data_IF_115083853501
#
_entry.id   IF_115083853501
#
_cell.length_a   1.000
_cell.length_b   1.000
_cell.length_c   1.000
_cell.angle_alpha   90.00
_cell.angle_beta   90.00
_cell.angle_gamma   90.00
#
_symmetry.space_group_name_H-M   'P 1'
#
loop_
_entity.id
_entity.type
_entity.pdbx_description
1 polymer ?
#
# COMPACT_ATOMS: atom_id res chain seq x y z
N UNK A 1 41.75 -34.73 -3.08
CA UNK A 1 40.75 -33.60 -3.37
C UNK A 1 39.86 -33.78 -2.89
N UNK A 2 39.00 -33.06 -2.18
CA UNK A 2 38.26 -32.74 -0.80
C UNK A 2 36.82 -32.67 -2.31
N UNK A 3 35.79 -33.41 -2.36
CA UNK A 3 34.77 -33.17 -2.74
C UNK A 3 34.04 -31.57 -2.66
N UNK A 4 33.53 -30.53 -3.01
CA UNK A 4 32.96 -29.36 -2.74
C UNK A 4 31.87 -30.08 -1.92
N UNK A 5 32.10 -29.38 -0.62
CA UNK A 5 30.41 -29.73 0.02
C UNK A 5 29.12 -29.14 -0.33
N UNK A 6 28.37 -30.50 -0.93
CA UNK A 6 27.15 -30.45 -1.22
C UNK A 6 26.22 -28.59 -0.53
N UNK A 7 26.16 -27.51 -0.95
CA UNK A 7 25.80 -26.46 -0.38
C UNK A 7 24.30 -27.22 -0.58
N UNK A 8 23.71 -26.94 0.67
CA UNK A 8 22.72 -27.57 1.13
C UNK A 8 21.20 -26.16 0.86
N UNK A 9 20.74 -26.37 0.24
CA UNK A 9 19.74 -24.51 -0.35
C UNK A 9 19.50 -24.45 1.05
N UNK A 10 19.00 -23.27 1.07
CA UNK A 10 18.06 -22.16 1.84
C UNK A 10 16.58 -22.69 1.86
N UNK A 11 15.80 -23.31 2.36
CA UNK A 11 14.04 -23.05 2.70
C UNK A 11 13.79 -21.87 3.50
N UNK A 12 13.09 -21.23 2.52
CA UNK A 12 12.59 -19.62 3.21
C UNK A 12 11.26 -19.66 2.90
N UNK A 13 10.32 -20.30 4.10
CA UNK A 13 9.02 -19.83 4.15
C UNK A 13 8.49 -18.15 3.85
N UNK A 14 8.16 -16.67 2.71
CA UNK A 14 7.88 -16.27 2.70
C UNK A 14 6.67 -15.92 2.69
N UNK A 15 6.68 -15.52 3.89
CA UNK A 15 4.79 -15.56 4.50
C UNK A 15 4.47 -13.85 3.95
N UNK A 16 2.91 -14.07 3.79
CA UNK A 16 2.30 -12.52 3.95
C UNK A 16 2.56 -11.34 4.89
N UNK A 17 2.51 -10.34 4.45
CA UNK A 17 2.89 -9.11 5.08
C UNK A 17 1.82 -9.15 6.49
N UNK A 18 2.52 -9.01 7.34
CA UNK A 18 1.70 -8.62 8.92
C UNK A 18 2.03 -7.18 9.01
N UNK A 19 1.17 -6.47 10.29
CA UNK A 19 1.59 -5.58 11.36
C UNK A 19 1.08 -6.02 13.02
N UNK A 20 0.94 -7.55 12.86
CA UNK A 20 0.12 -8.25 13.91
C UNK A 20 2.01 -8.31 15.16
N UNK A 21 1.56 -8.10 16.10
CA UNK A 21 2.90 -8.14 17.05
C UNK A 21 3.30 -9.52 17.09
N UNK A 22 2.48 -10.48 16.85
CA UNK A 22 3.20 -11.82 17.02
C UNK A 22 4.00 -12.14 16.08
N UNK A 23 4.07 -11.58 14.64
CA UNK A 23 5.13 -12.06 13.34
C UNK A 23 6.25 -12.00 13.94
N UNK A 24 6.68 -10.91 14.90
CA UNK A 24 7.81 -10.17 15.48
C UNK A 24 8.36 -11.85 16.42
N UNK A 25 7.68 -12.90 16.53
CA UNK A 25 8.05 -13.71 17.56
C UNK A 25 7.82 -14.78 16.81
N UNK A 26 7.62 -14.87 15.08
CA UNK A 26 7.98 -15.98 14.44
C UNK A 26 8.60 -15.87 13.08
N UNK A 27 9.27 -14.08 13.01
CA UNK A 27 10.24 -14.22 12.15
C UNK A 27 11.87 -14.86 11.87
N UNK A 28 12.48 -15.40 11.24
CA UNK A 28 13.12 -16.29 11.31
C UNK A 28 13.20 -17.90 12.10
N UNK A 29 12.00 -17.76 12.76
CA UNK A 29 11.75 -19.22 13.57
C UNK A 29 12.53 -20.03 12.55
N UNK A 30 13.29 -21.19 12.85
CA UNK A 30 12.96 -22.58 12.29
C UNK A 30 11.96 -23.80 12.13
N UNK A 31 11.72 -24.40 11.86
CA UNK A 31 10.97 -25.33 11.37
C UNK A 31 11.84 -26.55 10.27
N UNK A 32 12.05 -27.89 11.10
CA UNK A 32 13.01 -29.15 10.77
C UNK A 32 12.02 -29.73 9.58
N UNK A 33 12.69 -29.66 8.69
CA UNK A 33 11.98 -30.42 7.65
C UNK A 33 12.63 -31.57 6.76
N UNK A 34 13.72 -32.70 7.38
CA UNK A 34 14.89 -33.22 7.27
C UNK A 34 14.34 -33.55 5.60
N UNK A 35 16.15 -33.47 4.84
CA UNK A 35 17.24 -33.20 5.35
C UNK A 35 17.29 -31.70 5.75
N UNK A 36 16.33 -30.78 5.24
CA UNK A 36 16.64 -29.53 5.79
C UNK A 36 15.76 -28.77 6.42
N UNK A 37 16.09 -27.71 6.94
CA UNK A 37 15.46 -26.67 7.72
C UNK A 37 14.28 -25.44 6.56
N UNK A 38 13.50 -25.61 6.96
CA UNK A 38 12.50 -24.39 6.58
C UNK A 38 12.50 -23.54 7.76
N UNK A 39 12.38 -21.95 7.27
CA UNK A 39 12.85 -21.12 8.02
C UNK A 39 11.49 -19.77 7.32
N UNK A 40 10.67 -19.81 8.61
CA UNK A 40 9.71 -18.65 8.72
C UNK A 40 10.22 -17.27 8.37
N UNK A 41 9.85 -16.24 7.45
CA UNK A 41 10.24 -15.26 7.17
C UNK A 41 9.31 -13.89 6.75
N UNK A 42 8.73 -13.24 7.61
CA UNK A 42 7.32 -12.12 7.68
C UNK A 42 7.82 -11.07 7.30
N UNK A 43 7.61 -10.25 6.29
CA UNK A 43 7.58 -9.06 5.88
C UNK A 43 6.48 -8.01 7.07
N UNK A 44 7.14 -7.24 7.51
CA UNK A 44 6.48 -6.45 8.24
C UNK A 44 7.11 -4.79 8.46
N UNK A 45 6.56 -3.92 9.54
CA UNK A 45 6.41 -2.63 9.56
C UNK A 45 7.58 -2.25 10.69
N UNK A 46 7.99 -3.20 11.23
CA UNK A 46 8.89 -2.84 12.56
C UNK A 46 10.58 -3.28 12.01
N UNK A 47 11.61 -3.24 12.64
CA UNK A 47 12.98 -3.65 12.65
C UNK A 47 13.27 -5.16 12.80
N UNK A 48 12.61 -5.59 13.57
CA UNK A 48 12.12 -7.38 14.27
C UNK A 48 11.70 -7.86 13.34
N UNK A 49 10.78 -7.63 12.23
CA UNK A 49 10.53 -8.63 10.79
C UNK A 49 11.10 -8.09 9.79
N UNK A 50 10.98 -8.71 8.80
CA UNK A 50 11.79 -8.93 7.62
C UNK A 50 11.81 -7.48 6.69
N UNK A 51 10.53 -6.78 6.99
CA UNK A 51 10.54 -5.35 6.38
C UNK A 51 9.70 -5.44 4.97
N UNK A 52 10.30 -4.45 3.79
CA UNK A 52 9.41 -4.30 2.75
C UNK A 52 10.38 -4.46 1.51
N UNK A 53 9.82 -4.19 0.68
CA UNK A 53 10.24 -4.38 -0.74
C UNK A 53 10.01 -2.68 -1.30
N UNK A 54 11.43 -2.51 -1.06
CA UNK A 54 12.18 -1.31 -1.52
C UNK A 54 13.01 -1.37 -2.93
N UNK A 55 12.88 -0.81 -3.87
CA UNK A 55 13.78 -1.43 -5.11
C UNK A 55 14.63 0.18 -4.76
N UNK A 56 16.37 -0.05 -5.10
CA UNK A 56 17.14 0.47 -4.50
C UNK A 56 17.02 2.44 -5.01
N UNK A 57 16.74 2.44 -6.29
CA UNK A 57 16.37 4.06 -7.32
C UNK A 57 14.83 4.41 -6.71
N UNK A 58 14.31 3.16 -6.46
CA UNK A 58 12.57 4.10 -6.15
C UNK A 58 12.50 5.35 -5.39
N UNK A 59 12.96 5.69 -4.34
CA UNK A 59 12.69 7.12 -3.13
C UNK A 59 13.16 8.20 -4.46
N UNK A 60 14.65 7.87 -5.07
CA UNK A 60 15.44 8.64 -6.23
C UNK A 60 14.39 9.45 -6.71
N UNK A 61 13.69 8.02 -7.60
CA UNK A 61 12.93 8.47 -8.92
C UNK A 61 11.70 9.05 -8.36
N UNK A 62 10.90 8.53 -7.68
CA UNK A 62 9.92 9.32 -6.58
C UNK A 62 9.89 10.98 -6.47
N UNK A 63 11.12 11.43 -5.81
CA UNK A 63 11.20 12.43 -5.16
C UNK A 63 11.93 13.64 -6.85
N UNK A 64 12.37 12.57 -7.59
CA UNK A 64 12.48 13.43 -9.16
C UNK A 64 11.37 13.65 -10.14
N UNK A 65 10.37 12.95 -9.86
CA UNK A 65 8.92 13.24 -10.19
C UNK A 65 8.41 14.11 -9.75
N UNK A 66 8.26 14.26 -8.38
CA UNK A 66 7.67 15.20 -7.71
C UNK A 66 8.05 16.68 -7.58
N UNK A 67 8.98 17.03 -7.52
CA UNK A 67 9.99 18.15 -8.03
C UNK A 67 10.40 18.47 -9.45
N UNK A 68 9.77 17.79 -10.27
CA UNK A 68 9.84 18.11 -11.93
C UNK A 68 8.44 18.05 -12.19
N UNK A 69 8.04 19.26 -13.16
CA UNK A 69 6.96 19.72 -13.90
C UNK A 69 6.41 19.00 -15.15
N UNK A 70 7.93 18.77 -15.76
CA UNK A 70 7.79 18.11 -16.84
C UNK A 70 7.63 16.85 -16.87
N UNK A 71 7.95 16.46 -15.82
CA UNK A 71 7.66 14.81 -15.89
C UNK A 71 6.45 14.35 -15.07
N UNK A 72 5.97 15.54 -14.51
CA UNK A 72 4.49 15.47 -13.99
C UNK A 72 3.18 15.76 -15.35
N UNK A 73 3.62 17.00 -16.32
CA UNK A 73 3.08 17.12 -17.54
C UNK A 73 3.09 15.46 -18.56
N UNK A 74 4.22 14.99 -18.58
CA UNK A 74 4.53 13.97 -19.37
C UNK A 74 3.66 13.09 -18.59
N UNK A 75 3.81 12.82 -17.67
CA UNK A 75 2.42 11.88 -17.00
C UNK A 75 1.42 11.68 -17.14
N UNK A 76 0.68 13.10 -17.38
CA UNK A 76 -0.46 13.33 -17.60
C UNK A 76 -0.70 13.39 -18.56
N UNK A 77 -0.03 13.75 -19.73
CA UNK A 77 -0.29 13.86 -21.19
C UNK A 77 -0.41 12.30 -21.49
N UNK A 78 0.42 11.32 -21.02
CA UNK A 78 0.78 9.59 -21.06
C UNK A 78 -0.85 9.25 -20.84
N UNK A 79 -1.92 9.88 -20.10
CA UNK A 79 -3.52 9.38 -20.00
C UNK A 79 -3.93 9.96 -20.72
N UNK A 80 -3.83 10.65 -21.66
CA UNK A 80 -4.25 11.59 -22.45
C UNK A 80 -5.39 12.57 -22.02
N UNK A 81 -4.84 13.17 -20.71
CA UNK A 81 -5.46 14.22 -20.15
C UNK A 81 -4.36 15.26 -19.92
N UNK A 82 -4.88 16.64 -19.79
CA UNK A 82 -4.16 17.85 -19.35
C UNK A 82 -3.80 17.98 -17.80
N UNK A 83 -3.00 18.56 -17.42
CA UNK A 83 -2.41 18.33 -16.06
C UNK A 83 -3.55 19.28 -15.04
N UNK A 84 -4.42 18.31 -14.19
CA UNK A 84 -5.22 19.18 -13.58
C UNK A 84 -4.78 20.42 -12.91
N UNK A 85 -5.97 21.14 -12.37
CA UNK A 85 -5.37 22.49 -11.93
C UNK A 85 -5.16 22.00 -10.60
N UNK A 86 -4.59 23.23 -9.84
CA UNK A 86 -4.14 22.52 -8.38
C UNK A 86 -4.53 22.96 -7.62
N UNK A 87 -5.92 23.63 -7.70
CA UNK A 87 -7.33 23.21 -6.76
C UNK A 87 -8.31 21.84 -7.18
N UNK A 88 -7.39 21.20 -8.09
CA UNK A 88 -7.98 20.17 -7.90
C UNK A 88 -7.82 18.44 -7.39
N UNK A 89 -8.68 18.31 -6.37
CA UNK A 89 -8.02 16.68 -5.37
C UNK A 89 -7.99 15.79 -6.23
N UNK A 90 -6.77 15.28 -6.61
CA UNK A 90 -6.09 13.42 -7.11
C UNK A 90 -6.34 12.62 -6.61
N UNK A 91 -7.00 11.88 -6.53
CA UNK A 91 -7.38 10.54 -6.34
C UNK A 91 -7.04 9.27 -6.80
N UNK A 92 -6.23 8.83 -6.53
CA UNK A 92 -6.11 7.35 -6.90
C UNK A 92 -7.60 6.14 -6.93
N UNK A 93 -7.99 5.54 -7.15
CA UNK A 93 -9.12 4.28 -6.72
C UNK A 93 -8.82 2.88 -7.26
N UNK A 94 -7.97 2.36 -6.47
CA UNK A 94 -7.88 0.60 -6.95
C UNK A 94 -8.33 0.08 -5.65
N UNK A 95 -9.22 -0.63 -5.73
CA UNK A 95 -10.28 -1.41 -4.99
C UNK A 95 -10.85 -3.17 -5.50
N UNK A 96 -10.83 -3.79 -4.53
CA UNK A 96 -11.96 -4.52 -4.60
C UNK A 96 -13.41 -4.12 -5.07
N UNK A 97 -14.57 -5.22 -5.20
CA UNK A 97 -15.96 -4.68 -4.76
C UNK A 97 -16.28 -4.25 -3.52
N UNK A 98 -16.68 -2.75 -3.51
CA UNK A 98 -17.00 -2.25 -2.61
C UNK A 98 -18.12 -1.64 -2.01
N UNK A 99 -19.52 -2.01 -1.27
CA UNK A 99 -20.70 -1.37 -0.93
C UNK A 99 -20.65 0.09 -0.86
N UNK A 100 -19.38 0.45 -0.15
CA UNK A 100 -19.05 2.12 0.64
C UNK A 100 -18.88 3.34 -0.69
N UNK A 101 -18.86 2.65 -2.05
CA UNK A 101 -18.41 2.94 -2.93
C UNK A 101 -19.18 4.25 -3.21
N UNK A 102 -20.67 4.26 -3.19
CA UNK A 102 -21.39 4.81 -3.35
C UNK A 102 -21.67 5.92 -2.66
N UNK A 103 -21.31 5.80 -1.17
CA UNK A 103 -21.35 7.25 -0.05
C UNK A 103 -20.18 7.97 -0.84
N UNK A 104 -19.43 7.67 -0.88
CA UNK A 104 -17.87 8.23 -0.68
C UNK A 104 -17.93 9.17 -2.37
N UNK A 105 -18.36 8.72 -3.22
CA UNK A 105 -18.75 9.44 -4.28
C UNK A 105 -19.82 10.49 -4.62
N UNK A 106 -20.87 10.35 -3.75
CA UNK A 106 -21.75 11.63 -2.88
C UNK A 106 -21.32 12.03 -2.11
N UNK A 107 -20.14 12.42 -1.57
CA UNK A 107 -19.90 13.42 -0.71
C UNK A 107 -18.65 13.75 -1.97
N UNK A 108 -17.62 12.99 -2.72
CA UNK A 108 -16.76 13.90 -3.26
C UNK A 108 -18.16 14.85 -4.37
N UNK A 109 -19.15 14.00 -5.39
CA UNK A 109 -19.82 14.84 -5.99
C UNK A 109 -20.32 16.25 -5.40
N UNK A 110 -21.06 16.12 -4.11
CA UNK A 110 -21.70 17.44 -3.48
C UNK A 110 -21.10 18.10 -2.49
N UNK A 111 -19.29 17.50 -2.83
CA UNK A 111 -18.09 18.55 -1.99
C UNK A 111 -17.83 20.13 -2.36
N UNK A 112 -17.03 20.40 -1.08
CA UNK A 112 -16.66 21.48 -1.42
C UNK A 112 -15.44 21.86 -2.54
N UNK A 113 -14.02 20.91 -2.07
CA UNK A 113 -13.02 20.81 -3.69
C UNK A 113 -13.63 20.12 -4.99
N UNK A 114 -13.40 19.53 -5.74
CA UNK A 114 -13.56 19.35 -7.58
C UNK A 114 -12.14 18.49 -7.34
N UNK A 115 -12.81 17.17 -7.64
CA UNK A 115 -12.33 15.54 -7.38
C UNK A 115 -11.90 14.96 -8.59
N UNK A 116 -10.79 14.71 -8.97
CA UNK A 116 -10.59 14.02 -10.37
C UNK A 116 -10.53 12.72 -10.02
N UNK A 117 -10.96 11.55 -9.32
CA UNK A 117 -11.04 10.13 -9.60
C UNK A 117 -10.00 9.80 -11.00
N UNK A 118 -9.02 8.93 -10.81
CA UNK A 118 -8.28 8.02 -11.74
C UNK A 118 -8.54 6.55 -11.02
N UNK A 119 -8.99 5.54 -11.96
CA UNK A 119 -9.76 4.53 -11.88
C UNK A 119 -9.17 3.33 -12.70
N UNK A 120 -7.89 2.63 -12.26
CA UNK A 120 -7.52 1.43 -12.87
C UNK A 120 -8.41 0.60 -13.05
N UNK A 121 -8.89 -0.49 -14.36
CA UNK A 121 -9.43 -1.42 -14.99
C UNK A 121 -9.32 -2.21 -14.00
N UNK A 122 -10.30 -2.47 -13.15
CA UNK A 122 -10.28 -3.96 -12.02
C UNK A 122 -11.71 -4.17 -11.21
N UNK A 123 -11.32 -4.50 -10.08
CA UNK A 123 -12.97 -5.26 -9.46
C UNK A 123 -13.93 -4.21 -9.18
N UNK A 124 -13.84 -3.08 -9.02
CA UNK A 124 -14.46 -1.52 -8.50
C UNK A 124 -15.41 -1.44 -9.58
N UNK A 125 -15.43 -1.88 -10.82
CA UNK A 125 -15.50 -1.11 -11.87
C UNK A 125 -16.95 -1.31 -11.75
N UNK A 126 -17.63 -2.80 -11.70
CA UNK A 126 -19.07 -2.86 -11.80
C UNK A 126 -20.10 -1.92 -10.81
N UNK A 127 -19.43 -1.50 -9.48
CA UNK A 127 -20.46 -0.54 -9.05
C UNK A 127 -19.76 0.91 -9.30
N UNK A 128 -18.61 1.09 -9.63
CA UNK A 128 -18.76 2.38 -10.48
C UNK A 128 -19.72 2.83 -11.22
N UNK A 129 -20.12 1.84 -12.79
CA UNK A 129 -21.09 1.76 -13.14
C UNK A 129 -22.12 1.90 -13.22
N UNK A 130 -22.36 1.22 -11.97
CA UNK A 130 -23.73 0.90 -11.29
C UNK A 130 -24.03 2.35 -10.73
N UNK A 131 -23.28 2.93 -10.26
CA UNK A 131 -23.27 4.37 -9.34
C UNK A 131 -23.46 5.31 -10.74
N UNK A 132 -23.28 5.79 -12.24
CA UNK A 132 -23.24 6.29 -13.24
C UNK A 132 -24.77 5.92 -13.97
N UNK A 133 -25.16 5.01 -13.55
CA UNK A 133 -26.74 4.05 -14.47
C UNK A 133 -26.33 3.19 -15.28
N UNK A 134 -25.25 2.60 -14.96
CA UNK A 134 -24.77 1.47 -15.87
C UNK A 134 -23.84 1.76 -17.33
N UNK A 135 -24.06 2.49 -17.73
CA UNK A 135 -23.12 2.54 -18.90
C UNK A 135 -21.92 2.19 -18.35
N UNK A 136 -21.22 2.10 -19.82
CA UNK A 136 -19.97 1.39 -19.73
C UNK A 136 -19.46 2.72 -20.64
N UNK A 137 -18.50 3.83 -19.90
CA UNK A 137 -17.51 4.98 -20.24
C UNK A 137 -16.28 4.97 -19.75
N UNK A 138 -15.44 5.48 -20.52
CA UNK A 138 -13.76 5.72 -20.04
C UNK A 138 -13.78 6.90 -19.05
N UNK A 139 -14.86 7.76 -18.61
CA UNK A 139 -14.99 8.75 -18.33
C UNK A 139 -16.77 9.16 -17.91
N UNK A 140 -16.91 9.22 -16.38
CA UNK A 140 -17.93 10.16 -15.63
C UNK A 140 -17.63 11.28 -15.01
N UNK A 141 -18.88 11.83 -14.80
CA UNK A 141 -18.81 13.48 -14.23
C UNK A 141 -19.96 13.65 -13.80
N UNK A 142 -20.32 13.98 -12.09
CA UNK A 142 -21.45 14.40 -11.59
C UNK A 142 -21.02 15.06 -10.35
N UNK A 143 -21.56 16.57 -10.47
CA UNK A 143 -20.93 17.78 -9.62
C UNK A 143 -20.00 17.98 -9.73
N UNK A 144 -19.15 18.16 -8.23
CA UNK A 144 -17.39 17.99 -8.31
C UNK A 144 -16.63 16.85 -8.70
N UNK A 145 -17.60 16.24 -8.94
CA UNK A 145 -16.68 14.68 -9.33
C UNK A 145 -16.41 14.07 -10.57
N UNK A 146 -14.88 14.51 -11.09
CA UNK A 146 -15.20 13.75 -12.46
C UNK A 146 -14.24 12.20 -12.23
N UNK A 147 -15.08 11.18 -13.01
CA UNK A 147 -13.51 10.05 -12.76
C UNK A 147 -13.05 9.63 -14.06
N UNK A 148 -11.98 8.94 -14.00
CA UNK A 148 -11.32 8.82 -15.49
C UNK A 148 -11.33 7.02 -15.41
N UNK A 149 -11.72 5.89 -15.67
CA UNK A 149 -11.12 4.90 -15.98
C UNK A 149 -9.64 4.96 -16.93
N UNK A 150 -8.89 4.39 -16.16
CA UNK A 150 -7.74 3.86 -16.61
C UNK A 150 -7.32 2.76 -17.29
N UNK A 151 -7.16 2.20 -19.04
CA UNK A 151 -6.65 1.09 -19.05
C UNK A 151 -5.42 0.62 -18.45
N UNK A 152 -5.33 -0.90 -18.04
CA UNK A 152 -4.56 -1.96 -17.35
C UNK A 152 -3.12 -1.05 -17.15
N UNK A 153 -2.63 -0.91 -16.18
CA UNK A 153 -1.46 -0.18 -16.00
C UNK A 153 -0.22 -0.85 -15.56
N UNK A 154 0.64 -1.06 -16.21
CA UNK A 154 2.01 -1.61 -15.97
C UNK A 154 2.46 -1.02 -14.32
N UNK A 155 3.26 -2.46 -13.91
CA UNK A 155 3.44 -1.59 -12.45
C UNK A 155 4.05 -0.57 -12.30
N UNK A 156 5.48 0.05 -13.09
CA UNK A 156 5.91 1.27 -13.10
C UNK A 156 5.36 2.35 -13.21
N UNK A 157 4.28 2.03 -14.11
CA UNK A 157 2.85 3.74 -14.41
C UNK A 157 1.96 3.97 -13.37
N UNK A 158 2.00 2.44 -12.93
CA UNK A 158 1.28 2.80 -11.07
C UNK A 158 2.25 3.54 -10.14
N UNK A 159 2.86 3.30 -10.36
CA UNK A 159 4.03 3.62 -9.11
C UNK A 159 3.68 5.69 -9.59
N UNK A 160 4.02 6.01 -10.91
CA UNK A 160 3.73 7.02 -10.92
C UNK A 160 2.32 7.65 -11.09
N UNK A 161 1.10 6.87 -11.03
CA UNK A 161 0.16 7.33 -10.54
C UNK A 161 -0.40 7.32 -8.99
N UNK A 162 0.24 6.86 -8.31
CA UNK A 162 0.31 7.07 -6.91
C UNK A 162 1.33 8.75 -6.41
N UNK A 163 2.40 8.30 -7.06
CA UNK A 163 2.48 9.89 -6.83
C UNK A 163 2.23 10.95 -7.29
N UNK A 164 1.55 11.46 -8.62
CA UNK A 164 0.99 12.26 -9.09
C UNK A 164 -0.72 12.46 -8.05
N UNK A 165 -1.33 11.42 -7.49
CA UNK A 165 -2.48 11.70 -6.54
C UNK A 165 -1.72 12.62 -5.51
N UNK A 166 -3.13 13.27 -4.72
CA UNK A 166 -2.85 13.64 -3.45
C UNK A 166 -3.26 12.43 -2.49
N UNK A 167 -4.35 11.87 -2.54
CA UNK A 167 -4.89 10.48 -2.11
C UNK A 167 -5.36 9.56 -2.70
N UNK A 168 -4.70 8.27 -2.45
CA UNK A 168 -4.61 6.89 -3.24
C UNK A 168 -5.51 6.15 -2.19
N UNK A 169 -6.47 5.47 -2.52
CA UNK A 169 -7.25 4.17 -2.56
C UNK A 169 -6.56 3.16 -3.23
N UNK A 170 -6.16 2.28 -2.13
CA UNK A 170 -5.30 1.00 -2.62
C UNK A 170 -5.66 -0.27 -1.82
N UNK A 171 -5.27 -1.57 -2.22
CA UNK A 171 -5.73 -3.04 -2.25
C UNK A 171 -4.59 -4.12 -2.08
N UNK A 172 -5.03 -5.24 -1.21
CA UNK A 172 -4.07 -6.36 -0.64
C UNK A 172 -2.72 -5.74 -0.44
N UNK A 173 -1.64 -6.55 -1.15
CA UNK A 173 -0.32 -6.33 -0.49
C UNK A 173 0.35 -5.21 -1.22
N UNK A 174 0.52 -5.50 -2.43
CA UNK A 174 1.87 -4.96 -3.03
C UNK A 174 1.06 -3.65 -3.52
N UNK A 175 0.23 -3.24 -3.51
CA UNK A 175 -0.30 -1.57 -3.67
C UNK A 175 -0.17 -0.50 -2.61
N UNK A 176 -0.87 -2.06 -1.31
CA UNK A 176 -0.32 -0.97 0.04
C UNK A 176 1.23 -0.67 0.61
N UNK A 177 1.73 -1.18 0.24
CA UNK A 177 3.34 -1.22 0.09
C UNK A 177 3.60 0.17 -0.70
N UNK A 178 3.27 0.02 -1.79
CA UNK A 178 2.97 1.36 -3.06
C UNK A 178 3.05 2.42 -2.73
N UNK A 179 1.56 2.91 -1.71
CA UNK A 179 1.37 4.02 -1.40
C UNK A 179 1.93 4.25 -0.60
N UNK A 180 2.77 3.48 0.38
CA UNK A 180 3.65 3.87 1.12
C UNK A 180 4.80 4.54 0.75
N UNK A 181 5.08 3.94 -0.12
CA UNK A 181 6.76 4.59 -0.97
C UNK A 181 5.65 5.99 -1.68
N UNK A 182 4.82 6.25 -1.87
CA UNK A 182 4.94 7.49 -2.57
C UNK A 182 4.38 8.74 -1.48
N UNK A 183 4.46 8.60 -0.35
CA UNK A 183 4.73 9.29 0.59
C UNK A 183 3.51 10.28 0.18
N UNK A 184 2.82 9.62 0.23
CA UNK A 184 1.38 10.32 0.27
C UNK A 184 -0.03 10.15 1.17
N UNK A 185 -1.25 10.16 1.69
CA UNK A 185 -2.20 9.93 2.18
C UNK A 185 -2.73 8.80 1.45
N UNK A 186 -2.89 7.49 2.26
CA UNK A 186 -3.44 6.58 1.46
C UNK A 186 -4.98 5.84 2.54
N UNK A 187 -5.34 4.95 1.69
CA UNK A 187 -7.02 4.04 2.22
C UNK A 187 -6.46 2.91 1.68
N UNK A 188 -6.50 1.85 2.59
CA UNK A 188 -6.25 0.46 2.44
C UNK A 188 -7.58 -0.27 2.34
N UNK A 189 -7.90 -0.87 1.43
CA UNK A 189 -8.48 -2.05 1.37
C UNK A 189 -8.17 -3.24 1.67
N UNK A 190 -7.99 -3.82 2.91
CA UNK A 190 -7.15 -5.30 2.78
C UNK A 190 -8.86 -5.80 2.21
N UNK A 191 -7.75 -7.34 1.94
CA UNK A 191 -7.99 -8.12 1.19
C UNK A 191 -9.42 -8.90 2.25
N UNK A 192 -10.58 -8.83 2.66
CA UNK A 192 -11.44 -9.74 2.92
C UNK A 192 -11.36 -11.41 2.91
N UNK A 193 -11.15 -11.11 4.29
CA UNK A 193 -11.11 -12.80 4.78
C UNK A 193 -12.31 -13.78 5.54
N UNK A 194 -12.67 -14.59 5.50
CA UNK A 194 -13.47 -15.83 6.30
C UNK A 194 -13.39 -14.86 7.88
N UNK A 195 -14.32 -14.97 8.55
CA UNK A 195 -14.72 -14.93 9.64
C UNK A 195 -14.25 -13.51 10.34
N UNK A 196 -13.62 -12.41 9.28
CA UNK A 196 -13.74 -11.07 9.34
C UNK A 196 -12.37 -10.86 10.36
N UNK A 197 -11.52 -12.00 10.09
CA UNK A 197 -10.17 -12.44 10.43
C UNK A 197 -8.75 -10.86 9.50
N UNK A 198 -9.82 -10.18 8.75
CA UNK A 198 -8.65 -9.40 8.41
C UNK A 198 -8.81 -8.35 9.30
N UNK A 199 -10.00 -7.70 9.97
CA UNK A 199 -9.93 -6.80 11.25
C UNK A 199 -8.67 -6.71 11.96
N UNK A 200 -8.32 -7.88 12.85
CA UNK A 200 -6.87 -7.76 13.47
C UNK A 200 -5.75 -7.28 12.99
N UNK A 201 -5.87 -7.46 11.69
CA UNK A 201 -4.36 -6.94 10.79
C UNK A 201 -4.80 -6.19 10.18
N UNK A 202 -5.40 -4.99 9.64
CA UNK A 202 -5.89 -4.18 9.84
C UNK A 202 -6.19 -2.90 10.69
N UNK A 203 -6.66 -3.85 11.52
CA UNK A 203 -6.08 -2.34 12.92
C UNK A 203 -4.57 -2.60 13.68
N UNK A 204 -3.99 -3.31 13.45
CA UNK A 204 -2.85 -3.54 14.17
C UNK A 204 -1.43 -2.56 13.07
N UNK A 205 -2.10 -3.00 11.70
CA UNK A 205 -1.20 -1.59 10.65
C UNK A 205 -1.92 0.10 11.06
N UNK A 206 -2.92 -0.06 11.92
CA UNK A 206 -3.60 1.41 11.83
C UNK A 206 -3.52 1.51 13.13
N UNK A 207 -2.64 0.99 14.11
CA UNK A 207 -2.07 1.68 15.19
C UNK A 207 -0.95 1.89 15.24
N UNK A 208 -0.44 1.06 14.16
CA UNK A 208 1.48 1.47 13.73
C UNK A 208 1.82 3.14 13.15
N UNK A 209 0.12 2.40 12.43
CA UNK A 209 0.37 4.08 11.43
C UNK A 209 -0.20 5.56 11.99
N UNK A 210 -0.87 5.28 12.82
CA UNK A 210 -1.62 6.27 13.71
C UNK A 210 -1.03 7.30 14.69
N UNK A 211 -0.26 6.30 15.42
CA UNK A 211 0.90 6.01 16.76
C UNK A 211 1.72 7.63 16.95
N UNK A 212 1.66 8.22 15.86
CA UNK A 212 2.40 9.76 16.11
C UNK A 212 1.11 10.60 15.94
N UNK A 213 -0.27 10.61 15.61
CA UNK A 213 -0.79 11.31 14.89
C UNK A 213 -1.36 11.54 16.42
N UNK A 214 -2.44 13.20 15.76
CA UNK A 214 -3.25 13.95 16.74
C UNK A 214 -4.33 12.68 16.94
N UNK A 215 -5.09 12.79 17.92
CA UNK A 215 -6.61 12.16 18.46
C UNK A 215 -7.23 11.89 17.20
N UNK A 216 -7.79 13.35 17.01
CA UNK A 216 -8.43 13.67 15.86
C UNK A 216 -8.12 13.42 14.89
N UNK A 217 -7.11 13.43 14.05
CA UNK A 217 -6.80 12.66 12.95
C UNK A 217 -6.23 11.44 13.19
N UNK A 218 -6.28 10.32 13.90
CA UNK A 218 -6.12 9.06 14.19
C UNK A 218 -7.77 8.51 14.22
N UNK A 219 -8.86 9.42 15.01
CA UNK A 219 -10.10 8.94 15.00
C UNK A 219 -10.76 9.09 13.06
N UNK A 220 -10.41 10.09 12.61
CA UNK A 220 -10.49 10.40 10.94
C UNK A 220 -10.08 8.99 10.23
N UNK A 221 -8.76 9.05 10.65
CA UNK A 221 -8.19 7.60 9.55
C UNK A 221 -9.12 6.50 9.89
N UNK A 222 -9.21 6.21 11.11
CA UNK A 222 -9.42 4.86 11.40
C UNK A 222 -11.01 5.07 10.76
N UNK A 223 -11.69 6.15 11.38
CA UNK A 223 -13.43 6.10 10.76
C UNK A 223 -13.41 5.77 9.08
N UNK A 224 -12.55 6.37 8.67
CA UNK A 224 -12.73 6.09 6.71
C UNK A 224 -12.21 5.03 6.54
N UNK A 225 -11.05 4.72 7.34
CA UNK A 225 -10.47 3.17 6.92
C UNK A 225 -11.45 1.84 7.14
N UNK A 226 -11.98 1.99 8.26
CA UNK A 226 -12.81 0.86 9.04
C UNK A 226 -14.35 1.02 7.59
N UNK A 227 -14.96 2.23 7.77
CA UNK A 227 -15.97 2.81 6.64
C UNK A 227 -15.98 1.74 5.56
N UNK A 228 -14.62 2.54 4.94
CA UNK A 228 -13.75 1.83 3.18
C UNK A 228 -13.56 -0.30 3.72
N UNK A 229 -13.67 -0.28 4.44
CA UNK A 229 -13.68 -2.35 4.97
C UNK A 229 -15.13 -2.49 5.22
N UNK A 230 -16.01 -1.67 5.27
CA UNK A 230 -17.55 -2.31 5.71
C UNK A 230 -18.32 -1.63 6.84
N UNK A 231 -17.53 -0.97 7.37
CA UNK A 231 -18.22 -0.40 8.67
C UNK A 231 -19.13 1.40 8.24
N UNK A 232 -20.17 1.21 8.12
CA UNK A 232 -20.70 2.41 7.70
C UNK A 232 -20.49 3.21 6.29
N UNK A 233 -20.36 4.16 6.79
CA UNK A 233 -20.42 5.26 5.03
C UNK A 233 -18.84 5.93 4.97
N UNK A 234 -18.62 5.66 4.32
CA UNK A 234 -17.23 6.10 3.49
C UNK A 234 -17.22 7.48 3.46
N UNK A 235 -18.74 7.77 3.22
CA UNK A 235 -18.88 9.75 2.85
C UNK A 235 -18.69 10.21 3.76
N UNK A 236 -19.19 9.55 5.06
CA UNK A 236 -19.20 10.59 6.10
C UNK A 236 -17.57 10.50 7.03
N UNK A 237 -16.95 9.63 7.15
CA UNK A 237 -15.79 9.60 7.82
C UNK A 237 -14.54 10.30 6.47
N UNK A 238 -15.00 10.69 5.24
CA UNK A 238 -14.24 11.19 4.14
C UNK A 238 -13.79 12.62 4.85
N UNK A 239 -15.24 13.49 5.14
CA UNK A 239 -14.94 14.73 5.41
C UNK A 239 -14.09 15.18 6.32
N UNK A 240 -13.94 13.85 7.30
CA UNK A 240 -12.89 14.33 8.71
C UNK A 240 -11.24 13.89 8.03
N UNK A 241 -11.31 12.83 7.51
CA UNK A 241 -9.70 12.71 6.73
C UNK A 241 -9.48 13.69 5.89
N UNK A 242 -10.46 14.51 4.96
CA UNK A 242 -9.55 16.05 4.46
C UNK A 242 -9.29 16.93 5.37
N UNK A 243 -10.08 16.77 6.26
CA UNK A 243 -10.14 18.26 7.22
C UNK A 243 -8.24 17.39 7.79
N UNK A 244 -7.98 16.93 8.09
CA UNK A 244 -6.35 16.35 8.79
C UNK A 244 -5.36 16.11 7.39
N UNK A 245 -6.20 16.54 6.08
CA UNK A 245 -4.72 16.06 5.26
C UNK A 245 -3.54 17.01 5.40
N UNK A 246 -3.26 17.77 5.72
CA UNK A 246 -2.07 18.31 5.92
C UNK A 246 -1.60 17.40 7.35
N UNK A 247 -1.53 17.13 8.10
CA UNK A 247 -0.89 15.95 9.22
C UNK A 247 -0.86 14.64 8.64
N UNK A 248 -1.40 13.98 7.63
CA UNK A 248 -1.99 12.87 7.30
C UNK A 248 -0.76 13.03 5.89
N UNK A 249 -0.25 13.80 5.44
CA UNK A 249 0.69 13.96 4.20
C UNK A 249 2.47 14.30 5.18
N UNK A 250 2.17 15.04 6.16
CA UNK A 250 3.31 14.51 6.95
C UNK A 250 3.99 13.63 7.96
N UNK A 251 2.61 12.91 8.14
CA UNK A 251 2.92 11.64 8.32
C UNK A 251 3.31 10.41 7.19
N UNK A 252 2.58 10.33 6.13
CA UNK A 252 3.26 9.70 4.88
C UNK A 252 4.71 9.53 4.66
N UNK A 253 5.15 11.07 4.66
CA UNK A 253 6.37 11.48 4.12
C UNK A 253 7.51 10.32 5.46
N UNK A 254 6.85 10.66 6.53
CA UNK A 254 7.57 10.71 7.98
C UNK A 254 7.51 8.95 7.58
N UNK A 255 6.53 8.32 7.32
CA UNK A 255 6.40 7.11 7.37
C UNK A 255 7.35 6.05 6.41
N UNK A 256 7.54 6.67 4.90
CA UNK A 256 8.25 5.75 4.30
C UNK A 256 9.65 6.35 4.48
N UNK A 257 9.85 7.22 4.87
CA UNK A 257 11.34 7.65 5.77
C UNK A 257 11.85 6.46 6.77
N UNK A 258 11.25 6.22 7.71
CA UNK A 258 10.81 5.30 9.04
C UNK A 258 11.11 3.84 8.25
N UNK A 259 9.91 3.28 7.12
CA UNK A 259 10.35 2.26 6.52
C UNK A 259 11.75 1.83 5.82
N UNK A 260 11.99 3.13 5.50
CA UNK A 260 12.79 2.76 4.06
C UNK A 260 14.39 1.82 4.85
N UNK A 261 14.52 2.17 5.96
CA UNK A 261 15.45 1.83 6.98
C UNK A 261 15.39 -0.06 7.13
N UNK A 262 14.25 -1.07 6.71
CA UNK A 262 14.10 -2.11 7.01
C UNK A 262 13.35 -2.72 5.41
N UNK A 263 14.74 -3.00 4.75
CA UNK A 263 14.93 -3.24 3.54
C UNK A 263 14.73 -4.89 3.12
N UNK A 264 13.24 -5.70 2.65
CA UNK A 264 13.53 -6.85 2.88
C UNK A 264 14.12 -7.60 1.94
N UNK A 265 14.17 -7.99 0.86
CA UNK A 265 15.34 -8.10 0.33
C UNK A 265 17.24 -7.81 0.60
N UNK A 266 17.53 -6.71 1.46
CA UNK A 266 18.80 -6.35 2.01
C UNK A 266 18.58 -7.56 3.50
N UNK A 267 17.20 -7.55 3.93
CA UNK A 267 17.28 -8.09 5.25
C UNK A 267 17.21 -10.28 5.08
N UNK A 268 16.55 -10.32 3.80
CA UNK A 268 16.44 -11.64 3.53
C UNK A 268 17.68 -12.15 3.34
N UNK A 269 18.47 -11.34 2.05
CA UNK A 269 20.15 -11.88 1.92
C UNK A 269 21.00 -12.13 3.04
N UNK A 270 21.10 -11.04 4.12
CA UNK A 270 21.34 -10.97 5.52
C UNK A 270 21.29 -12.15 5.76
N UNK A 271 19.65 -12.75 6.00
CA UNK A 271 19.76 -14.06 7.06
C UNK A 271 19.95 -15.81 5.89
N UNK A 272 20.00 -15.02 4.63
CA UNK A 272 20.59 -16.36 4.06
C UNK A 272 21.77 -17.02 4.64
N UNK A 273 22.79 -15.38 4.75
CA UNK A 273 23.77 -15.27 4.82
C UNK A 273 24.14 -16.28 6.25
N UNK A 274 23.75 -15.51 7.07
CA UNK A 274 23.68 -15.79 8.32
C UNK A 274 23.84 -17.52 8.54
N UNK A 275 22.26 -18.03 8.35
CA UNK A 275 22.22 -19.62 8.14
C UNK A 275 23.28 -20.13 7.29
N UNK A 276 24.08 -19.85 6.18
CA UNK A 276 25.37 -20.49 5.36
C UNK A 276 26.16 -20.22 6.79
N UNK A 277 26.86 -19.07 7.16
CA UNK A 277 27.13 -19.12 8.66
C UNK A 277 27.37 -20.36 9.79
N UNK A 278 25.73 -20.34 10.20
CA UNK A 278 25.80 -21.17 11.12
C UNK A 278 25.73 -23.06 11.07
N UNK A 279 25.33 -23.14 9.58
CA UNK A 279 26.03 -24.44 9.13
C UNK A 279 27.70 -24.92 8.85
N UNK A 280 27.98 -23.85 8.89
CA UNK A 280 29.81 -24.16 8.62
C UNK A 280 30.38 -24.15 9.90
N UNK A 281 30.04 -23.65 10.88
CA UNK A 281 30.53 -23.46 12.33
C UNK A 281 29.58 -25.06 12.98
N UNK A 282 28.80 -25.34 12.52
CA UNK A 282 28.22 -26.81 13.38
C UNK A 282 29.17 -28.08 12.70
N UNK A 283 29.35 -28.01 11.11
CA UNK A 283 30.55 -28.99 10.75
C UNK A 283 32.03 -29.16 11.15
N UNK A 284 32.32 -27.45 11.90
CA UNK A 284 33.57 -27.48 12.04
C UNK A 284 33.83 -28.27 14.09
N UNK A 285 32.80 -28.00 14.51
CA UNK A 285 32.86 -28.62 15.72
C UNK A 285 32.28 -29.97 16.50
N UNK A 286 31.98 -30.74 14.52
CA UNK A 286 31.69 -31.70 14.63
C UNK A 286 33.11 -32.83 14.12
#
# INVERSE_FOLDING_TARGET
>A
MAAAAEQSSVWINLEYLSAENWVEGCHKLPSPHPPLTRYFFFPGFTKKTGGLLLERDLLERRDAFLHDPLQQLAFWQSLGMAMPAADTLKISLFAYENEALASLFDAWAKGAENVLCLVPEGRILPQLRQYFGGESANAYALGKLQVRVLPFVEQQRYDALLWACDVNFVRGEDSCVRAQWAGKPFVWQIYPQHDAAHWPKLQAFLDLYAAPLSLKTTQATQGLWRAWNGEGSAGEGWCAFVAARGELDARAQAWARELSENNLTLNLLAFCQEISTMRAFKIEGQ
#
